data_IF_646214848257
#
_entry.id   IF_646214848257
#
_cell.length_a   1.000
_cell.length_b   1.000
_cell.length_c   1.000
_cell.angle_alpha   90.00
_cell.angle_beta   90.00
_cell.angle_gamma   90.00
#
_symmetry.space_group_name_H-M   'P 1'
#
loop_
_entity.id
_entity.type
_entity.pdbx_description
1 polymer ?
#
# COMPACT_ATOMS: atom_id res chain seq x y z
N UNK A 1 10.99 3.26 -10.49
CA UNK A 1 12.07 3.69 -11.05
C UNK A 1 13.71 3.57 -11.45
N UNK A 2 14.63 3.44 -9.94
CA UNK A 2 15.73 3.04 -9.91
C UNK A 2 16.39 2.13 -11.10
N UNK A 3 15.30 1.28 -11.63
CA UNK A 3 15.55 -0.07 -12.88
C UNK A 3 15.78 0.89 -13.91
N UNK A 4 14.56 1.65 -14.09
CA UNK A 4 14.31 2.30 -15.45
C UNK A 4 15.11 3.71 -15.66
N UNK A 5 15.77 4.51 -14.46
CA UNK A 5 16.59 5.43 -14.73
C UNK A 5 17.91 5.04 -15.09
N UNK A 6 18.70 3.42 -14.60
CA UNK A 6 19.79 3.16 -15.41
C UNK A 6 19.73 2.60 -16.29
N UNK A 7 18.52 1.50 -16.64
CA UNK A 7 18.40 0.71 -18.01
C UNK A 7 17.89 1.50 -19.24
N UNK A 8 17.74 2.77 -19.03
CA UNK A 8 16.94 3.02 -20.32
C UNK A 8 18.41 4.44 -20.63
N UNK A 9 19.13 4.73 -19.58
CA UNK A 9 19.86 5.90 -19.41
C UNK A 9 19.54 7.25 -19.71
N UNK A 10 17.63 7.78 -18.98
CA UNK A 10 16.65 8.65 -19.58
C UNK A 10 16.64 9.46 -18.63
N UNK A 11 16.04 10.68 -18.09
CA UNK A 11 15.94 11.54 -16.89
C UNK A 11 14.09 11.07 -17.13
N UNK A 12 14.13 10.22 -16.17
CA UNK A 12 12.17 9.92 -15.83
C UNK A 12 11.48 11.05 -15.18
N UNK A 13 9.87 11.40 -15.69
CA UNK A 13 9.09 12.42 -14.76
C UNK A 13 8.65 11.48 -13.38
N UNK A 14 8.43 11.90 -12.39
CA UNK A 14 8.42 11.49 -11.46
C UNK A 14 6.97 12.18 -10.66
N UNK A 15 6.10 11.88 -9.93
CA UNK A 15 5.17 12.85 -9.56
C UNK A 15 4.47 11.88 -8.25
N UNK A 16 5.05 13.40 -7.38
CA UNK A 16 4.79 12.78 -5.62
C UNK A 16 3.80 13.69 -5.27
N UNK A 17 1.98 13.32 -4.53
CA UNK A 17 1.68 13.88 -3.52
C UNK A 17 2.63 14.28 -2.29
N UNK A 18 2.18 15.34 -2.25
CA UNK A 18 3.30 16.42 -1.01
C UNK A 18 2.56 16.26 0.21
N UNK A 19 2.87 15.55 1.34
CA UNK A 19 1.53 15.44 2.43
C UNK A 19 2.59 16.42 3.85
N UNK A 20 1.75 17.21 4.18
CA UNK A 20 2.22 17.93 5.83
C UNK A 20 1.63 17.07 6.73
N UNK A 21 0.72 16.26 6.64
CA UNK A 21 0.13 15.50 8.00
C UNK A 21 2.20 14.49 8.54
N UNK A 22 2.85 14.52 9.47
CA UNK A 22 3.76 13.63 9.98
C UNK A 22 3.40 12.29 10.21
N UNK A 23 2.02 11.45 10.00
CA UNK A 23 1.70 10.50 10.06
C UNK A 23 1.33 10.07 8.37
N UNK A 24 1.48 10.69 7.19
CA UNK A 24 1.64 10.00 6.35
C UNK A 24 2.73 11.12 5.28
N UNK A 25 3.44 11.99 6.23
CA UNK A 25 4.33 12.71 5.49
C UNK A 25 5.63 11.52 5.04
N UNK A 26 6.09 11.62 3.29
CA UNK A 26 7.42 11.29 2.91
C UNK A 26 8.52 11.48 2.46
N UNK A 27 8.06 13.50 2.65
CA UNK A 27 9.10 14.31 1.78
C UNK A 27 11.00 13.61 1.94
N UNK A 28 10.89 13.18 2.84
CA UNK A 28 12.43 12.74 3.35
C UNK A 28 13.03 11.63 2.35
N UNK A 29 12.05 10.88 2.26
CA UNK A 29 12.57 9.70 1.53
C UNK A 29 12.24 9.84 -0.26
N UNK A 30 11.33 10.96 -0.44
CA UNK A 30 10.96 11.48 -1.62
C UNK A 30 12.24 12.05 -2.34
N UNK A 31 12.93 12.97 -1.35
CA UNK A 31 13.81 14.07 -1.38
C UNK A 31 15.61 13.01 -1.96
N UNK A 32 15.37 12.23 -1.07
CA UNK A 32 16.99 10.91 -1.47
C UNK A 32 16.62 9.95 -2.71
N UNK A 33 14.82 9.68 -3.04
CA UNK A 33 14.89 9.19 -4.34
C UNK A 33 15.19 9.59 -5.53
N UNK A 34 14.65 11.01 -5.53
CA UNK A 34 14.96 12.21 -6.43
C UNK A 34 16.47 12.48 -6.79
N UNK A 35 17.15 12.51 -5.41
CA UNK A 35 18.58 12.93 -5.93
C UNK A 35 19.74 11.91 -5.78
N UNK A 36 19.17 10.47 -5.70
CA UNK A 36 19.89 9.37 -6.26
C UNK A 36 19.30 8.98 -7.91
N UNK A 37 18.26 9.30 -7.55
CA UNK A 37 17.55 9.11 -9.67
C UNK A 37 17.87 9.55 -10.22
N UNK A 38 18.07 9.78 -11.69
CA UNK A 38 18.03 10.84 -12.72
C UNK A 38 16.35 11.12 -12.80
N UNK A 39 15.64 12.12 -12.25
CA UNK A 39 14.27 11.61 -12.14
C UNK A 39 13.72 13.84 -12.44
N UNK A 40 13.06 13.89 -13.01
CA UNK A 40 12.38 15.32 -13.29
C UNK A 40 11.14 14.96 -12.18
N UNK A 41 11.46 15.59 -10.89
CA UNK A 41 10.15 15.60 -9.94
C UNK A 41 9.30 16.39 -9.85
N UNK A 42 7.96 16.10 -10.16
CA UNK A 42 6.57 17.64 -10.12
C UNK A 42 6.15 16.56 -8.21
N UNK A 43 6.70 18.07 -7.84
CA UNK A 43 5.45 17.81 -6.02
C UNK A 43 4.05 18.22 -6.36
N UNK A 44 3.00 17.60 -6.21
CA UNK A 44 1.71 18.20 -5.99
C UNK A 44 1.28 18.28 -4.61
N UNK A 45 0.65 19.71 -4.37
CA UNK A 45 0.39 20.02 -3.22
C UNK A 45 -1.04 19.93 -3.34
N UNK A 46 -1.83 19.08 -2.05
CA UNK A 46 -2.92 19.38 -1.93
C UNK A 46 -3.53 20.42 -1.23
N UNK A 47 -4.48 21.26 -1.84
CA UNK A 47 -5.06 22.42 -1.18
C UNK A 47 -6.49 22.00 -0.54
N UNK A 48 -6.43 22.46 0.44
CA UNK A 48 -7.88 22.48 1.14
C UNK A 48 -9.42 23.12 0.88
N UNK A 49 -9.01 23.75 -0.25
CA UNK A 49 -9.74 24.49 -1.50
C UNK A 49 -10.63 23.54 -1.81
N UNK A 50 -12.19 23.82 -2.01
CA UNK A 50 -12.74 23.05 -2.68
C UNK A 50 -12.73 21.85 -2.62
N UNK A 51 -12.57 20.95 -1.89
CA UNK A 51 -12.12 19.27 -1.25
C UNK A 51 -14.03 19.06 -1.56
N UNK A 52 -14.74 19.36 -1.01
CA UNK A 52 -16.36 18.52 -1.11
C UNK A 52 -16.73 18.91 -2.76
N UNK A 53 -16.16 20.34 -3.23
CA UNK A 53 -16.73 20.07 -4.54
C UNK A 53 -16.04 18.91 -5.65
N UNK A 54 -14.52 18.56 -5.55
CA UNK A 54 -14.04 18.17 -5.94
C UNK A 54 -14.23 16.93 -5.37
N UNK A 55 -14.81 16.10 -4.33
CA UNK A 55 -14.89 14.99 -4.21
C UNK A 55 -16.72 14.40 -4.35
N UNK A 56 -17.68 15.50 -5.04
CA UNK A 56 -18.65 14.98 -5.69
C UNK A 56 -18.16 14.70 -6.80
N UNK A 57 -17.33 15.90 -7.79
CA UNK A 57 -16.98 15.75 -9.21
C UNK A 57 -16.56 14.07 -9.04
N UNK A 58 -15.59 14.12 -8.84
CA UNK A 58 -15.17 12.60 -8.70
C UNK A 58 -16.16 11.43 -7.96
N UNK A 59 -17.06 11.37 -7.34
CA UNK A 59 -18.38 10.25 -7.04
C UNK A 59 -19.51 10.58 -8.62
N UNK A 60 -19.33 11.96 -9.08
CA UNK A 60 -20.32 11.92 -10.24
C UNK A 60 -19.57 10.95 -11.15
N UNK A 61 -18.26 11.30 -11.26
CA UNK A 61 -17.32 10.36 -12.27
C UNK A 61 -17.35 9.00 -12.42
N UNK A 62 -17.40 8.58 -11.36
CA UNK A 62 -16.98 6.93 -10.93
C UNK A 62 -18.15 6.27 -10.44
N UNK A 63 -19.44 7.37 -10.66
CA UNK A 63 -20.52 6.53 -10.83
C UNK A 63 -20.99 5.99 -8.88
N UNK A 64 -20.31 6.14 -7.97
CA UNK A 64 -20.65 5.42 -7.13
C UNK A 64 -19.25 6.43 -5.75
N UNK A 65 -19.58 5.63 -4.28
CA UNK A 65 -18.58 6.40 -3.44
C UNK A 65 -17.81 6.28 -3.67
N UNK A 66 -16.33 7.19 -2.95
CA UNK A 66 -15.67 6.88 -3.13
C UNK A 66 -14.98 5.87 -1.98
N UNK A 67 -14.07 4.81 -1.99
CA UNK A 67 -14.01 3.83 -1.04
C UNK A 67 -12.90 4.51 -0.04
N UNK A 68 -11.88 5.20 -0.18
CA UNK A 68 -10.81 6.12 0.90
C UNK A 68 -10.26 7.32 0.12
N UNK A 69 -9.88 7.78 0.94
CA UNK A 69 -9.25 9.18 0.98
C UNK A 69 -7.58 8.92 -0.36
N UNK A 70 -7.41 7.46 -0.57
CA UNK A 70 -6.83 7.29 -1.59
C UNK A 70 -6.73 7.48 -2.63
N UNK A 71 -7.82 7.10 -3.24
CA UNK A 71 -8.67 7.38 -4.68
C UNK A 71 -8.44 8.89 -5.00
N UNK A 72 -9.43 9.42 -3.88
CA UNK A 72 -9.46 11.36 -4.19
C UNK A 72 -7.44 11.66 -4.34
N UNK A 73 -7.23 11.20 -3.43
CA UNK A 73 -5.47 11.92 -4.03
C UNK A 73 -5.28 11.02 -5.44
N UNK A 74 -5.62 9.80 -5.72
CA UNK A 74 -4.73 9.27 -7.02
C UNK A 74 -5.69 9.65 -7.85
N UNK A 75 -6.47 10.47 -7.91
CA UNK A 75 -7.80 11.44 -8.54
C UNK A 75 -6.63 12.68 -9.20
N UNK A 76 -6.24 13.25 -8.24
CA UNK A 76 -5.62 14.39 -8.42
C UNK A 76 -4.02 14.43 -9.29
N UNK A 77 -3.26 12.92 -8.55
CA UNK A 77 -2.69 13.07 -9.26
C UNK A 77 -2.43 12.34 -10.86
N UNK A 78 -3.39 11.83 -11.39
CA UNK A 78 -3.65 11.28 -12.68
C UNK A 78 -3.70 12.93 -13.19
N UNK A 79 -4.92 13.59 -12.75
CA UNK A 79 -4.60 15.19 -13.05
C UNK A 79 -3.78 15.78 -14.04
N UNK A 80 -2.95 15.75 -12.50
CA UNK A 80 -1.55 16.93 -13.09
C UNK A 80 -0.81 15.56 -13.71
N UNK A 81 -0.48 14.87 -13.80
CA UNK A 81 -0.04 14.00 -14.69
C UNK A 81 -0.44 14.08 -16.15
N UNK A 82 -1.89 13.89 -16.38
CA UNK A 82 -2.32 14.43 -17.89
C UNK A 82 -2.29 16.05 -18.31
N UNK A 83 -2.26 17.14 -17.25
CA UNK A 83 -1.95 18.23 -17.62
C UNK A 83 -0.74 18.54 -18.22
N UNK A 84 0.27 17.45 -18.02
CA UNK A 84 1.40 17.39 -18.78
C UNK A 84 2.10 17.03 -19.96
N UNK A 85 1.15 16.38 -20.40
CA UNK A 85 1.01 15.79 -21.68
C UNK A 85 1.41 14.47 -21.06
N UNK A 86 1.66 13.73 -20.27
CA UNK A 86 1.62 12.41 -20.22
C UNK A 86 0.40 11.62 -20.69
N UNK A 87 0.48 9.92 -21.12
CA UNK A 87 -0.38 9.10 -21.89
C UNK A 87 -0.16 7.99 -20.91
N UNK A 88 0.85 7.79 -20.45
CA UNK A 88 1.49 6.46 -19.41
C UNK A 88 1.95 6.96 -18.32
N UNK A 89 1.11 6.51 -17.23
CA UNK A 89 1.83 6.45 -15.89
C UNK A 89 2.75 4.60 -15.10
N UNK A 90 2.94 4.62 -14.44
CA UNK A 90 3.83 3.28 -13.64
C UNK A 90 3.81 3.36 -12.63
N UNK A 91 2.95 2.84 -11.39
CA UNK A 91 2.41 2.71 -10.14
C UNK A 91 3.43 1.40 -9.77
N UNK A 92 3.70 1.56 -8.42
CA UNK A 92 4.27 0.33 -7.89
C UNK A 92 2.85 -0.77 -7.03
N UNK A 93 1.84 -0.25 -7.51
CA UNK A 93 1.37 -1.81 -6.85
C UNK A 93 1.21 -2.86 -7.33
N UNK A 94 0.84 -3.63 -6.31
CA UNK A 94 0.97 -5.10 -6.30
C UNK A 94 2.08 -5.59 -5.84
N UNK A 95 3.18 -4.19 -5.22
CA UNK A 95 4.56 -4.99 -4.52
C UNK A 95 4.44 -5.70 -3.00
N UNK A 96 3.21 -4.88 -2.17
CA UNK A 96 3.10 -5.38 -0.82
C UNK A 96 2.54 -6.95 -1.13
N UNK A 97 1.79 -7.52 -2.04
CA UNK A 97 1.03 -8.39 -1.42
C UNK A 97 2.13 -9.30 -2.76
N UNK A 98 2.76 -9.33 -3.70
CA UNK A 98 3.75 -10.06 -4.02
C UNK A 98 5.43 -10.08 -3.13
N UNK A 99 5.93 -9.33 -2.16
CA UNK A 99 7.21 -8.96 -1.90
C UNK A 99 7.02 -9.03 -0.01
N UNK A 100 5.46 -9.07 0.56
CA UNK A 100 5.50 -8.89 2.31
C UNK A 100 5.43 -7.12 2.54
N UNK A 101 4.46 -6.70 1.92
CA UNK A 101 4.86 -4.92 2.40
C UNK A 101 3.67 -4.52 4.04
N UNK A 102 2.44 -5.72 4.34
CA UNK A 102 1.98 -5.18 5.52
C UNK A 102 2.26 -5.62 6.39
N UNK A 103 2.18 -5.06 8.09
CA UNK A 103 2.24 -5.06 8.96
C UNK A 103 1.57 -6.65 9.60
N UNK A 104 0.53 -7.02 8.84
CA UNK A 104 -0.06 -8.48 9.13
C UNK A 104 0.43 -9.33 8.37
N UNK A 105 1.37 -9.30 7.55
CA UNK A 105 2.59 -10.02 6.95
C UNK A 105 3.54 -10.96 8.17
N UNK A 106 4.10 -9.46 9.04
CA UNK A 106 4.93 -10.19 10.02
C UNK A 106 4.11 -11.28 11.24
N UNK A 107 2.96 -10.44 11.48
CA UNK A 107 2.05 -11.33 12.66
C UNK A 107 2.21 -13.07 11.59
N UNK A 108 1.85 -13.24 10.74
CA UNK A 108 1.45 -14.76 10.23
C UNK A 108 2.92 -14.83 9.61
N UNK A 109 3.76 -14.41 9.05
CA UNK A 109 5.33 -15.38 9.44
C UNK A 109 5.90 -15.49 10.64
N UNK A 110 5.61 -14.62 11.85
CA UNK A 110 5.96 -15.35 13.15
C UNK A 110 5.05 -16.61 13.56
N UNK A 111 3.98 -16.78 13.27
CA UNK A 111 3.31 -18.10 13.16
C UNK A 111 3.77 -19.36 12.21
N UNK A 112 4.12 -18.97 11.54
CA UNK A 112 5.21 -19.98 10.46
C UNK A 112 6.36 -20.72 11.01
N UNK A 113 6.87 -19.61 11.40
CA UNK A 113 8.76 -19.57 12.25
C UNK A 113 8.18 -20.12 13.74
N UNK A 114 7.40 -20.27 14.27
CA UNK A 114 6.89 -20.65 15.73
C UNK A 114 7.88 -21.70 16.23
N UNK A 115 7.87 -22.55 15.65
CA UNK A 115 8.40 -23.43 16.36
C UNK A 115 10.35 -23.68 16.14
N UNK A 116 10.55 -22.69 15.67
CA UNK A 116 11.79 -22.35 15.01
C UNK A 116 12.42 -21.58 15.88
N UNK A 117 13.02 -21.72 17.19
CA UNK A 117 13.22 -20.61 18.44
C UNK A 117 14.26 -19.51 17.63
N UNK A 118 15.72 -19.76 17.25
CA UNK A 118 16.56 -18.67 16.62
C UNK A 118 15.69 -17.75 15.59
N UNK A 119 14.98 -18.15 14.59
CA UNK A 119 14.35 -17.48 13.87
C UNK A 119 13.27 -16.67 14.60
N UNK A 120 12.41 -16.86 15.39
CA UNK A 120 11.62 -16.18 16.40
C UNK A 120 11.92 -15.05 17.26
N UNK A 121 13.64 -15.27 17.70
CA UNK A 121 13.72 -14.56 18.74
C UNK A 121 14.59 -13.30 17.42
N UNK A 122 14.85 -13.57 16.48
CA UNK A 122 15.48 -12.59 15.53
C UNK A 122 14.79 -11.68 15.25
N UNK A 123 13.21 -12.15 14.55
CA UNK A 123 12.20 -11.45 14.11
C UNK A 123 11.36 -10.85 15.44
N UNK A 124 11.70 -11.21 16.35
CA UNK A 124 11.20 -10.72 17.79
C UNK A 124 11.58 -9.28 18.14
N UNK A 125 12.85 -9.84 17.99
CA UNK A 125 13.75 -8.10 18.56
C UNK A 125 13.46 -7.14 17.75
N UNK A 126 13.61 -7.67 16.46
CA UNK A 126 13.29 -6.20 14.98
C UNK A 126 11.95 -6.20 15.29
N UNK A 127 11.31 -6.67 15.05
CA UNK A 127 9.66 -6.45 15.02
C UNK A 127 9.79 -5.29 16.54
N UNK A 128 9.85 -5.70 17.58
CA UNK A 128 9.85 -4.79 18.79
C UNK A 128 10.48 -3.38 19.01
N UNK A 129 11.67 -3.34 18.27
CA UNK A 129 12.50 -2.29 18.35
C UNK A 129 12.78 -1.49 16.69
N UNK A 130 12.08 -2.09 15.85
CA UNK A 130 12.35 -1.10 14.21
C UNK A 130 10.71 -1.18 13.93
N UNK A 131 9.77 -2.17 13.86
CA UNK A 131 8.75 -1.74 13.58
C UNK A 131 7.24 -1.66 14.21
N UNK A 132 6.98 -2.28 15.61
CA UNK A 132 5.92 -2.08 16.22
C UNK A 132 5.74 -0.70 16.79
N UNK A 133 6.38 0.16 16.67
CA UNK A 133 6.61 1.58 17.19
C UNK A 133 5.52 2.75 15.93
N UNK A 134 5.65 1.89 14.53
CA UNK A 134 4.79 2.40 13.83
C UNK A 134 3.56 1.81 13.13
N UNK A 135 3.32 0.89 14.11
CA UNK A 135 1.73 0.37 13.88
C UNK A 135 0.72 1.06 15.08
N UNK A 136 -0.37 1.04 14.18
CA UNK A 136 -1.49 1.92 14.58
C UNK A 136 -2.57 0.71 14.75
N UNK A 137 -2.81 -0.40 14.26
CA UNK A 137 -3.65 -1.04 14.11
C UNK A 137 -3.26 -1.79 15.48
N UNK A 138 -4.25 -1.58 16.53
CA UNK A 138 -4.19 -2.34 17.86
C UNK A 138 -3.38 -4.11 17.89
N UNK A 139 -4.36 -4.88 16.95
CA UNK A 139 -4.30 -6.16 16.79
C UNK A 139 -2.97 -6.39 16.92
N UNK A 140 -2.88 -5.76 15.30
CA UNK A 140 -1.13 -6.07 14.59
C UNK A 140 0.07 -5.93 15.25
N UNK A 141 0.02 -4.87 16.95
CA UNK A 141 1.25 -4.57 17.41
C UNK A 141 1.43 -5.99 18.13
N UNK A 142 0.39 -6.67 18.19
CA UNK A 142 0.12 -8.46 19.18
C UNK A 142 1.47 -9.19 17.98
N UNK A 143 2.87 -9.10 17.65
CA UNK A 143 3.74 -10.31 16.84
C UNK A 143 2.89 -11.66 16.76
N UNK A 144 2.53 -12.12 17.86
CA UNK A 144 1.69 -13.65 18.06
C UNK A 144 0.32 -13.83 18.05
N UNK A 145 0.00 -12.53 17.10
CA UNK A 145 -2.02 -13.00 16.77
C UNK A 145 -2.34 -14.10 16.35
N UNK A 146 -1.72 -14.71 15.56
CA UNK A 146 -2.29 -15.73 14.77
C UNK A 146 -1.65 -17.55 15.80
N UNK A 147 -1.14 -17.08 17.02
CA UNK A 147 -0.45 -18.28 17.82
C UNK A 147 -1.78 -18.81 18.33
N UNK A 148 -2.65 -18.45 18.72
CA UNK A 148 -4.18 -18.94 19.42
C UNK A 148 -5.58 -19.49 18.32
N UNK A 149 -5.19 -18.51 16.90
CA UNK A 149 -6.20 -18.33 16.02
C UNK A 149 -5.86 -18.37 14.71
N UNK A 150 -5.42 -18.70 14.30
CA UNK A 150 -4.86 -18.85 12.29
C UNK A 150 -6.01 -18.29 11.57
N UNK A 151 -7.20 -18.49 11.54
CA UNK A 151 -8.17 -17.96 11.23
C UNK A 151 -8.53 -16.63 11.62
N UNK A 152 -8.13 -16.00 12.28
CA UNK A 152 -8.92 -14.52 12.81
C UNK A 152 -8.02 -13.75 11.76
N UNK A 153 -9.50 -12.42 11.93
CA UNK A 153 -9.44 -11.74 10.43
C UNK A 153 -10.10 -10.55 10.67
N UNK A 154 -10.38 -10.18 12.11
CA UNK A 154 -11.05 -9.48 12.89
C UNK A 154 -10.80 -7.62 12.45
N UNK A 155 -9.36 -7.91 12.65
CA UNK A 155 -8.44 -6.89 11.97
C UNK A 155 -8.71 -6.43 10.99
N UNK A 156 -9.43 -6.59 9.91
CA UNK A 156 -9.19 -6.19 8.68
C UNK A 156 -10.51 -6.26 7.90
N UNK A 157 -12.02 -6.52 8.58
CA UNK A 157 -12.68 -6.01 8.35
C UNK A 157 -13.54 -4.89 8.95
N UNK A 158 -14.54 -4.77 8.46
CA UNK A 158 -15.71 -3.70 8.91
C UNK A 158 -16.22 -4.58 10.12
N UNK A 159 -16.82 -4.32 11.28
CA UNK A 159 -17.63 -4.64 12.12
C UNK A 159 -19.26 -5.14 11.18
N UNK A 160 -19.59 -5.77 11.23
CA UNK A 160 -20.85 -5.77 10.23
C UNK A 160 -21.54 -5.91 11.23
N UNK A 161 -21.99 -6.36 12.30
CA UNK A 161 -23.05 -5.99 13.09
C UNK A 161 -22.85 -4.84 13.45
N UNK A 162 -21.80 -3.96 13.67
CA UNK A 162 -22.37 -2.54 14.15
C UNK A 162 -22.84 -1.61 12.82
N UNK A 163 -22.02 -2.23 11.43
CA UNK A 163 -22.35 -1.43 10.13
C UNK A 163 -23.61 -1.56 9.94
N UNK A 164 -24.05 -3.02 10.00
CA UNK A 164 -25.45 -3.09 9.63
C UNK A 164 -26.81 -2.35 9.87
N UNK A 165 -26.31 -1.94 11.59
CA UNK A 165 -27.54 -0.68 12.20
C UNK A 165 -27.25 0.29 11.63
N UNK A 166 -26.58 0.53 10.79
CA UNK A 166 -26.66 1.78 10.18
C UNK A 166 -27.34 2.21 8.87
N UNK A 167 -27.42 1.04 8.26
CA UNK A 167 -27.83 0.42 6.83
C UNK A 167 -29.60 0.27 6.90
N UNK A 168 -30.16 1.14 5.70
CA UNK A 168 -31.62 1.05 5.60
C UNK A 168 -32.49 -0.67 5.88
N UNK A 169 -31.33 -1.40 4.81
CA UNK A 169 -31.66 -2.77 4.94
C UNK A 169 -30.34 -3.69 5.14
N UNK A 170 -30.52 -4.31 6.64
CA UNK A 170 -29.40 -4.90 7.33
C UNK A 170 -28.69 -5.68 6.16
N UNK A 171 -27.36 -5.77 6.07
CA UNK A 171 -26.83 -6.60 4.93
C UNK A 171 -25.53 -6.99 5.77
N UNK A 172 -25.31 -8.27 5.80
CA UNK A 172 -24.13 -9.13 6.59
C UNK A 172 -22.97 -10.35 5.69
N UNK A 173 -22.02 -9.40 5.39
CA UNK A 173 -21.44 -10.32 4.56
C UNK A 173 -20.19 -11.29 5.44
N UNK A 174 -20.04 -12.47 5.43
CA UNK A 174 -19.15 -13.18 6.05
C UNK A 174 -18.02 -13.31 5.39
N UNK A 175 -17.30 -12.77 5.85
CA UNK A 175 -15.56 -13.10 5.13
C UNK A 175 -15.26 -14.43 4.98
N UNK A 176 -14.85 -15.15 3.68
CA UNK A 176 -14.09 -16.48 3.80
C UNK A 176 -12.22 -15.90 3.05
N UNK A 177 -11.72 -16.01 3.71
CA UNK A 177 -10.48 -16.30 3.05
C UNK A 177 -9.92 -17.76 2.06
N UNK A 178 -9.94 -17.98 0.78
CA UNK A 178 -9.88 -18.85 -0.07
C UNK A 178 -8.57 -19.61 0.19
N UNK A 179 -8.49 -20.58 0.03
CA UNK A 179 -7.38 -21.75 0.68
C UNK A 179 -6.79 -21.68 -0.52
N UNK A 180 -5.28 -21.35 -1.01
CA UNK A 180 -4.98 -21.41 -2.17
C UNK A 180 -3.66 -22.75 -1.93
N UNK A 181 -3.01 -22.02 -0.51
CA UNK A 181 -1.54 -23.07 0.00
C UNK A 181 -1.85 -23.13 1.48
N UNK A 182 -0.89 -24.37 1.85
CA UNK A 182 -0.91 -24.40 3.17
C UNK A 182 0.11 -23.52 3.93
N UNK A 183 1.03 -22.80 3.12
CA UNK A 183 1.97 -22.05 3.90
C UNK A 183 0.93 -20.11 3.81
N UNK A 184 0.82 -19.85 5.67
CA UNK A 184 -0.42 -19.47 5.72
C UNK A 184 -0.06 -17.65 4.91
N UNK A 185 1.28 -17.44 5.05
CA UNK A 185 1.65 -16.28 4.27
C UNK A 185 1.48 -15.72 3.17
N UNK A 186 1.92 -16.98 2.32
CA UNK A 186 1.34 -16.84 0.97
C UNK A 186 -0.01 -17.12 0.46
N UNK A 187 -0.55 -18.04 1.39
CA UNK A 187 -2.09 -18.10 1.05
C UNK A 187 -2.69 -16.41 1.16
N UNK A 188 -2.38 -15.99 2.30
CA UNK A 188 -2.72 -14.54 2.65
C UNK A 188 -2.45 -13.31 1.58
N UNK A 189 -1.20 -13.71 1.16
CA UNK A 189 -0.86 -12.67 -0.01
C UNK A 189 -1.60 -12.75 -1.39
N UNK A 190 -1.96 -14.34 -1.87
CA UNK A 190 -2.76 -14.92 -3.00
C UNK A 190 -4.17 -14.27 -2.57
N UNK A 191 -4.56 -14.00 -1.52
CA UNK A 191 -6.03 -13.33 -1.29
C UNK A 191 -5.88 -12.08 -0.89
N UNK A 192 -4.86 -11.09 -0.65
CA UNK A 192 -4.88 -9.78 -1.19
C UNK A 192 -4.86 -9.62 -2.69
N UNK A 193 -3.72 -10.52 -3.30
CA UNK A 193 -3.75 -10.38 -4.59
C UNK A 193 -5.00 -10.24 -5.57
N UNK A 194 -5.88 -11.66 -5.08
CA UNK A 194 -6.97 -12.07 -6.04
C UNK A 194 -8.10 -11.59 -5.85
N UNK A 195 -8.38 -11.45 -4.50
CA UNK A 195 -9.60 -11.36 -3.93
C UNK A 195 -10.37 -9.89 -3.15
N UNK A 196 -9.04 -9.80 -2.40
CA UNK A 196 -9.34 -8.47 -1.63
C UNK A 196 -8.53 -6.89 -1.92
N UNK A 197 -7.39 -7.16 -1.84
CA UNK A 197 -7.03 -5.52 -1.97
C UNK A 197 -6.43 -5.23 -3.15
N UNK A 198 -5.83 -5.99 -4.34
CA UNK A 198 -5.05 -5.36 -5.67
C UNK A 198 -7.04 -5.13 -6.70
N UNK A 199 -7.46 -6.27 -6.75
CA UNK A 199 -9.03 -5.99 -7.61
C UNK A 199 -9.63 -4.56 -7.48
N UNK A 200 -9.27 -4.39 -6.03
CA UNK A 200 -10.30 -3.02 -5.77
C UNK A 200 -9.01 -2.04 -6.06
N UNK A 201 -7.92 -2.00 -5.83
CA UNK A 201 -6.93 -0.94 -5.95
C UNK A 201 -7.23 -0.84 -8.00
N UNK A 202 -6.52 -1.76 -8.65
CA UNK A 202 -6.69 -1.66 -9.82
C UNK A 202 -8.10 -1.32 -10.64
N UNK A 203 -9.27 -1.75 -10.14
CA UNK A 203 -10.54 -1.10 -10.29
C UNK A 203 -10.40 0.68 -10.15
N UNK A 204 -9.83 0.79 -8.99
CA UNK A 204 -9.73 2.38 -8.82
C UNK A 204 -8.92 3.31 -9.63
N UNK A 205 -7.70 2.61 -9.63
CA UNK A 205 -6.65 3.13 -10.66
C UNK A 205 -7.02 2.91 -11.94
N UNK A 206 -7.79 2.32 -12.82
CA UNK A 206 -8.19 2.39 -14.00
C UNK A 206 -9.47 3.65 -13.92
N UNK A 207 -10.60 3.59 -13.14
CA UNK A 207 -11.18 4.29 -13.11
C UNK A 207 -10.63 6.32 -12.90
N UNK A 208 -9.55 6.38 -12.08
CA UNK A 208 -8.80 7.73 -11.87
C UNK A 208 -7.84 7.71 -13.24
N UNK A 209 -7.34 7.13 -13.56
CA UNK A 209 -6.59 6.97 -14.64
C UNK A 209 -6.97 7.09 -16.21
N UNK A 210 -8.19 6.74 -16.17
CA UNK A 210 -8.73 6.43 -17.88
C UNK A 210 -9.65 8.36 -18.03
N UNK A 211 -10.72 8.81 -16.55
CA UNK A 211 -11.07 10.03 -16.07
C UNK A 211 -10.08 11.03 -17.25
N UNK A 212 -8.61 10.89 -16.96
CA UNK A 212 -7.95 11.96 -17.73
C UNK A 212 -6.92 11.17 -18.99
N UNK A 213 -7.34 10.20 -19.71
CA UNK A 213 -7.22 9.53 -20.66
C UNK A 213 -5.44 8.56 -20.44
N UNK A 214 -5.10 8.53 -19.28
CA UNK A 214 -3.26 8.11 -19.22
C UNK A 214 -4.03 6.22 -18.73
N UNK A 215 -2.94 5.57 -19.14
CA UNK A 215 -2.95 4.55 -19.28
C UNK A 215 -1.93 4.28 -17.96
N UNK A 216 -2.78 3.58 -16.98
CA UNK A 216 -1.78 3.45 -15.40
C UNK A 216 -1.38 1.36 -15.88
N UNK A 217 0.10 1.68 -15.41
CA UNK A 217 0.63 -0.02 -15.37
C UNK A 217 1.30 -0.88 -14.28
N UNK A 218 1.01 -1.55 -14.10
CA UNK A 218 1.90 -1.97 -12.33
C UNK A 218 2.48 -2.97 -12.64
N UNK A 219 3.87 -3.10 -12.86
CA UNK A 219 5.30 -4.08 -13.44
C UNK A 219 5.07 -5.02 -12.34
N UNK A 220 5.01 -4.54 -11.08
CA UNK A 220 4.92 -6.15 -9.84
C UNK A 220 3.79 -6.80 -10.56
N UNK A 221 3.11 -6.85 -10.89
CA UNK A 221 1.44 -7.55 -11.31
C UNK A 221 1.83 -8.51 -12.68
N UNK A 222 2.93 -8.52 -13.21
CA UNK A 222 3.97 -9.68 -14.16
C UNK A 222 3.41 -10.95 -14.05
N UNK A 223 3.16 -12.09 -14.28
CA UNK A 223 2.75 -13.29 -14.43
C UNK A 223 3.99 -14.50 -13.96
N UNK A 224 5.22 -13.55 -14.60
CA UNK A 224 6.23 -14.52 -14.28
C UNK A 224 7.24 -13.56 -13.16
N UNK A 225 6.92 -12.82 -12.74
CA UNK A 225 7.19 -12.35 -11.34
C UNK A 225 6.69 -12.92 -10.57
N UNK A 226 5.65 -13.23 -10.45
CA UNK A 226 4.82 -13.46 -9.63
C UNK A 226 4.95 -15.05 -9.30
N UNK A 227 5.29 -15.86 -10.41
CA UNK A 227 5.04 -17.23 -10.73
C UNK A 227 6.73 -17.29 -10.13
N UNK A 228 7.64 -16.41 -10.65
CA UNK A 228 9.42 -16.80 -9.64
C UNK A 228 9.23 -17.02 -7.87
N UNK A 229 8.30 -15.81 -7.83
CA UNK A 229 8.07 -15.41 -6.63
C UNK A 229 7.52 -16.45 -5.82
N UNK A 230 6.48 -16.36 -6.01
CA UNK A 230 5.31 -17.92 -5.28
C UNK A 230 6.30 -19.23 -5.09
N UNK A 231 7.49 -19.80 -5.83
CA UNK A 231 7.95 -20.66 -5.68
C UNK A 231 9.17 -20.63 -4.85
N UNK A 232 9.47 -19.57 -4.55
CA UNK A 232 10.61 -19.33 -3.33
C UNK A 232 10.16 -19.90 -1.82
N UNK A 233 10.88 -20.21 -1.09
CA UNK A 233 10.54 -20.43 0.55
C UNK A 233 10.31 -19.49 1.11
N UNK A 234 9.32 -18.88 2.01
CA UNK A 234 8.63 -18.09 2.86
C UNK A 234 10.06 -17.30 3.25
N UNK A 235 10.92 -18.09 3.94
CA UNK A 235 12.15 -17.42 4.66
C UNK A 235 12.83 -16.30 4.08
N UNK A 236 12.47 -16.18 2.68
CA UNK A 236 13.25 -14.94 1.50
C UNK A 236 12.45 -13.64 1.27
N UNK A 237 11.15 -13.71 1.73
CA UNK A 237 10.48 -12.43 1.97
C UNK A 237 11.05 -11.66 3.04
N UNK A 238 10.88 -12.39 4.08
CA UNK A 238 11.59 -11.85 5.85
C UNK A 238 12.70 -11.81 6.26
N UNK A 239 13.88 -11.45 5.95
CA UNK A 239 15.37 -12.07 6.25
C UNK A 239 15.96 -10.85 7.08
N UNK A 240 16.44 -11.50 8.12
CA UNK A 240 17.01 -10.24 9.18
C UNK A 240 15.91 -9.22 9.63
N UNK A 241 14.55 -9.49 9.52
CA UNK A 241 13.52 -8.70 10.17
C UNK A 241 12.98 -8.07 9.04
N UNK A 242 13.47 -7.55 7.71
CA UNK A 242 12.98 -6.76 7.25
C UNK A 242 12.48 -7.76 6.27
N UNK A 243 10.82 -7.15 6.11
CA UNK A 243 9.72 -7.54 4.83
C UNK A 243 10.28 -7.30 3.78
N UNK A 244 9.80 -7.84 2.24
CA UNK A 244 10.69 -7.25 1.02
C UNK A 244 12.32 -7.65 1.03
N UNK A 245 12.11 -8.58 1.84
CA UNK A 245 13.79 -8.97 1.71
C UNK A 245 14.09 -9.33 0.20
N UNK A 246 13.88 -9.93 -0.81
CA UNK A 246 13.55 -10.15 -1.77
C UNK A 246 13.68 -8.83 -2.72
N UNK A 247 13.10 -8.59 -2.81
CA UNK A 247 12.91 -6.65 -3.35
C UNK A 247 14.06 -6.35 -2.61
N UNK A 248 14.15 -5.97 -1.70
CA UNK A 248 15.45 -4.98 -1.01
C UNK A 248 16.56 -5.99 -1.40
N UNK A 249 17.28 -6.63 -1.31
CA UNK A 249 18.45 -7.18 -1.48
C UNK A 249 18.80 -7.04 -3.74
N UNK A 250 17.63 -7.30 -4.19
CA UNK A 250 17.71 -6.68 -5.66
C UNK A 250 18.12 -5.92 -6.20
N UNK A 251 17.30 -4.65 -5.30
CA UNK A 251 17.01 -3.14 -6.03
C UNK A 251 18.64 -2.52 -5.18
N UNK A 252 19.48 -3.47 -4.57
CA UNK A 252 20.56 -3.07 -4.12
C UNK A 252 21.67 -1.98 -4.56
N UNK A 253 21.90 -2.64 -5.93
CA UNK A 253 22.74 -1.52 -7.16
C UNK A 253 21.69 -0.31 -7.47
N UNK A 254 20.01 0.06 -7.20
CA UNK A 254 19.50 0.54 -8.03
C UNK A 254 19.27 1.75 -6.95
N UNK A 255 18.87 1.46 -5.78
CA UNK A 255 18.27 2.43 -5.09
C UNK A 255 18.92 2.50 -3.14
N UNK A 256 19.09 4.29 -3.10
CA UNK A 256 20.07 4.18 -1.87
C UNK A 256 19.53 3.36 -0.97
N UNK A 257 20.41 3.09 -0.10
CA UNK A 257 20.48 2.57 0.87
C UNK A 257 19.64 2.87 2.37
N UNK A 258 19.56 4.36 2.41
CA UNK A 258 18.25 5.12 3.03
C UNK A 258 17.01 4.42 3.08
N UNK A 259 17.15 4.38 1.76
CA UNK A 259 15.76 3.92 1.23
C UNK A 259 15.56 2.67 1.63
N UNK A 260 16.31 1.61 0.98
CA UNK A 260 16.40 0.22 1.13
C UNK A 260 16.03 -0.52 2.58
N UNK A 261 16.40 -0.04 3.74
CA UNK A 261 16.58 -0.20 4.57
C UNK A 261 15.91 0.75 5.80
N UNK A 262 15.14 1.67 4.94
CA UNK A 262 13.61 2.00 5.74
C UNK A 262 12.69 1.68 6.40
N UNK A 263 12.65 1.57 7.65
CA UNK A 263 11.33 0.24 8.19
C UNK A 263 9.96 0.96 8.40
N UNK A 264 9.93 2.46 8.13
CA UNK A 264 8.58 2.93 8.45
C UNK A 264 7.89 3.00 7.01
N UNK A 265 7.10 1.81 7.33
CA UNK A 265 5.95 1.90 6.39
C UNK A 265 5.19 3.10 6.15
N UNK A 266 4.96 3.72 4.97
CA UNK A 266 4.09 4.70 5.30
C UNK A 266 3.17 3.96 3.60
N UNK A 267 1.66 4.53 4.35
CA UNK A 267 0.51 4.03 2.56
C UNK A 267 0.43 5.68 2.51
N UNK A 268 -0.04 5.38 0.86
CA UNK A 268 -0.23 6.34 -0.43
C UNK A 268 -1.78 6.77 0.42
N UNK A 269 -1.88 7.36 1.45
CA UNK A 269 -2.94 8.32 1.98
C UNK A 269 -2.90 9.55 2.81
N UNK A 270 -3.85 10.70 3.18
CA UNK A 270 -3.83 11.48 3.59
C UNK A 270 -5.19 11.90 4.78
N UNK A 271 -5.09 12.64 5.53
CA UNK A 271 -6.06 13.12 6.57
C UNK A 271 -7.59 13.75 6.08
N UNK A 272 -8.19 12.99 6.32
CA UNK A 272 -9.46 13.42 5.79
C UNK A 272 -10.25 14.79 6.66
N UNK A 273 -9.67 15.06 7.80
CA UNK A 273 -9.93 16.11 8.95
C UNK A 273 -9.10 17.33 8.39
N UNK A 274 -7.68 17.06 7.38
CA UNK A 274 -7.02 18.20 7.17
C UNK A 274 -7.56 18.29 5.56
N UNK A 275 -8.61 17.56 4.86
CA UNK A 275 -8.75 17.82 3.49
C UNK A 275 -10.11 18.87 4.05
N UNK A 276 -11.25 18.85 4.81
CA UNK A 276 -12.00 19.74 5.09
C UNK A 276 -12.16 20.34 6.00
N UNK A 277 -12.45 21.73 5.32
CA UNK A 277 -12.13 22.90 6.55
C UNK A 277 -13.95 22.85 7.05
N UNK A 278 -13.70 22.38 8.25
CA UNK A 278 -14.79 21.97 9.17
C UNK A 278 -15.28 23.24 9.54
N UNK A 279 -14.83 24.59 9.77
CA UNK A 279 -15.57 25.96 9.71
C UNK A 279 -16.06 26.64 8.55
N UNK A 280 -15.62 25.83 7.73
CA UNK A 280 -16.47 26.45 6.56
C UNK A 280 -17.57 25.72 5.84
N UNK A 281 -17.63 24.30 6.15
CA UNK A 281 -18.34 23.09 5.67
C UNK A 281 -19.41 22.40 7.16
N UNK A 282 -19.84 23.90 8.15
CA UNK A 282 -20.55 22.95 9.21
C UNK A 282 -22.29 22.28 9.12
N UNK A 283 -22.15 23.02 7.39
CA UNK A 283 -23.82 22.80 7.13
C UNK A 283 -23.52 20.83 6.41
N UNK A 284 -22.66 19.93 6.68
CA UNK A 284 -22.06 18.88 5.84
C UNK A 284 -22.33 17.76 7.19
#
# INVERSE_FOLDING_TARGET
IGIASKVLNKKLNAFSIINDDPRFEENKMIDIAVKSQNVDHHKIFLGKKNFLDNLEKQILLAGRPIYTISYYLQNFLMKEISKRGFKVSISGTGADEIFTGYYDHYNLYAYQIRNNQNYRKKISDFWNNEIKKYVRNPFLKNLKLYYNNKKFRDHIYLNNKLFSSYLKDAWIESFEEKSFLSDILKNRMLNELFYEAVPVILSEDDNNSMNYSIENRSPYLDTNLLNYTLNLPSKFYMQKGFSKSLLRDSMKNFVDNKILYNTRKVGFNASINESIDLKKNKDY
#
